data_IF_898013816776
#
_entry.id   IF_898013816776
#
_cell.length_a   1.000
_cell.length_b   1.000
_cell.length_c   1.000
_cell.angle_alpha   90.00
_cell.angle_beta   90.00
_cell.angle_gamma   90.00
#
_symmetry.space_group_name_H-M   'P 1'
#
loop_
_entity.id
_entity.type
_entity.pdbx_description
1 polymer ?
#
# COMPACT_ATOMS: atom_id res chain seq x y z
N UNK A 1 50.20 11.84 -46.37
CA UNK A 1 51.14 12.13 -47.64
C UNK A 1 52.00 13.00 -47.14
N UNK A 2 53.13 13.08 -46.76
CA UNK A 2 54.39 13.98 -46.84
C UNK A 2 55.02 13.90 -47.57
N UNK A 3 55.52 14.64 -48.78
CA UNK A 3 57.15 14.88 -49.16
C UNK A 3 57.78 15.51 -48.93
N UNK A 4 58.97 14.96 -48.37
CA UNK A 4 60.66 15.50 -48.04
C UNK A 4 61.44 14.64 -49.28
N UNK A 5 62.06 15.96 -50.09
CA UNK A 5 62.59 15.39 -50.89
C UNK A 5 64.44 15.08 -50.44
N UNK A 6 64.84 14.57 -50.11
CA UNK A 6 66.99 14.24 -50.64
C UNK A 6 66.43 13.19 -51.27
N UNK A 7 68.02 13.57 -52.14
CA UNK A 7 68.93 12.56 -53.00
C UNK A 7 68.40 11.34 -53.75
N UNK A 8 68.54 11.80 -55.18
CA UNK A 8 68.20 10.93 -56.17
C UNK A 8 68.41 9.28 -56.19
N UNK A 9 67.14 8.58 -55.39
CA UNK A 9 66.58 7.36 -55.36
C UNK A 9 64.93 7.52 -54.69
N UNK A 10 64.36 6.92 -55.83
CA UNK A 10 62.99 6.86 -55.33
C UNK A 10 62.87 5.06 -54.73
N UNK A 11 62.95 5.69 -53.26
CA UNK A 11 62.45 4.17 -52.48
C UNK A 11 60.79 4.39 -51.91
N UNK A 12 59.99 3.32 -52.33
CA UNK A 12 58.51 3.50 -52.33
C UNK A 12 58.46 2.97 -50.77
N UNK A 13 58.25 3.51 -49.37
CA UNK A 13 58.27 2.78 -48.65
C UNK A 13 55.97 2.87 -48.33
N UNK A 14 55.60 1.96 -48.46
CA UNK A 14 54.57 1.99 -48.37
C UNK A 14 54.53 1.42 -46.73
N UNK A 15 54.19 2.30 -45.99
CA UNK A 15 53.49 2.19 -44.58
C UNK A 15 52.50 1.99 -44.28
N UNK A 16 52.15 0.38 -44.55
CA UNK A 16 51.09 -0.08 -44.01
C UNK A 16 50.66 0.04 -42.46
N UNK A 17 50.07 1.40 -42.10
CA UNK A 17 49.41 1.57 -40.99
C UNK A 17 48.45 0.29 -41.13
N UNK A 18 48.49 -0.49 -40.69
CA UNK A 18 47.90 -1.57 -39.81
C UNK A 18 47.11 -0.56 -38.77
N UNK A 19 45.69 0.00 -39.44
CA UNK A 19 44.85 0.30 -38.50
C UNK A 19 44.43 -1.27 -37.56
N UNK A 20 44.77 -1.62 -36.33
CA UNK A 20 43.82 -2.16 -35.23
C UNK A 20 43.04 -0.88 -34.91
N UNK A 21 41.96 -1.36 -35.48
CA UNK A 21 40.70 -0.88 -34.45
C UNK A 21 40.80 -1.64 -33.52
N UNK A 22 40.92 -1.13 -32.31
CA UNK A 22 40.45 -0.90 -31.37
C UNK A 22 39.40 -1.33 -31.19
N UNK A 23 39.53 -2.41 -30.85
CA UNK A 23 37.87 -2.67 -30.46
C UNK A 23 37.61 -1.94 -28.85
N UNK A 24 37.81 -1.17 -28.55
CA UNK A 24 37.27 -0.74 -27.19
C UNK A 24 35.61 -1.83 -26.92
N UNK A 25 35.64 -2.62 -26.21
CA UNK A 25 34.84 -3.80 -26.27
C UNK A 25 33.30 -2.57 -25.81
N UNK A 26 32.71 -2.64 -26.88
CA UNK A 26 31.37 -1.57 -26.51
C UNK A 26 31.04 -2.09 -25.05
N UNK A 27 30.78 -1.31 -24.33
CA UNK A 27 30.48 -1.95 -22.95
C UNK A 27 29.30 -2.35 -22.69
N UNK A 28 29.12 -3.39 -22.48
CA UNK A 28 27.70 -4.15 -22.55
C UNK A 28 26.72 -4.13 -21.37
N UNK A 29 26.01 -2.72 -21.96
CA UNK A 29 25.23 -2.10 -21.53
C UNK A 29 24.30 -2.71 -19.72
N UNK A 30 24.79 -2.28 -18.99
CA UNK A 30 23.93 -2.66 -17.72
C UNK A 30 22.71 -2.99 -17.97
N UNK A 31 22.31 -1.66 -18.63
CA UNK A 31 20.77 -0.67 -18.43
C UNK A 31 19.78 -1.89 -19.16
N UNK A 32 18.79 -2.12 -18.32
CA UNK A 32 17.34 -2.43 -18.99
C UNK A 32 16.84 -1.07 -19.76
N UNK A 33 15.61 -0.75 -19.65
CA UNK A 33 14.43 -0.35 -20.47
C UNK A 33 14.56 1.38 -20.24
N UNK A 34 15.68 1.66 -18.57
CA UNK A 34 15.19 2.41 -17.49
C UNK A 34 16.40 2.25 -16.64
N UNK A 35 16.81 3.49 -16.35
CA UNK A 35 18.01 3.35 -15.65
C UNK A 35 19.46 4.02 -15.74
N UNK A 36 20.48 4.48 -15.56
CA UNK A 36 21.92 4.61 -15.44
C UNK A 36 22.16 4.74 -14.58
N UNK A 37 23.75 5.35 -15.12
CA UNK A 37 25.40 6.05 -13.86
C UNK A 37 24.74 6.92 -13.71
N UNK A 38 24.91 7.59 -12.63
CA UNK A 38 24.79 8.66 -12.18
C UNK A 38 25.59 9.52 -11.18
N UNK A 39 26.19 10.43 -12.12
CA UNK A 39 27.76 11.03 -11.40
C UNK A 39 27.95 12.71 -10.99
N UNK A 40 25.96 13.01 -10.99
CA UNK A 40 25.97 14.33 -10.59
C UNK A 40 25.88 14.46 -9.30
N UNK A 41 26.43 15.82 -8.50
CA UNK A 41 26.38 16.08 -7.10
C UNK A 41 25.14 15.40 -6.84
N UNK A 42 23.97 15.73 -7.22
CA UNK A 42 22.73 16.03 -7.06
C UNK A 42 21.81 15.77 -7.89
N UNK A 43 20.61 14.66 -8.15
CA UNK A 43 19.61 14.56 -9.15
C UNK A 43 18.08 13.77 -8.55
N UNK A 44 17.48 13.35 -9.49
CA UNK A 44 16.48 12.84 -9.18
C UNK A 44 16.08 11.74 -10.06
N UNK A 45 15.32 10.68 -9.71
CA UNK A 45 15.08 9.20 -9.79
C UNK A 45 13.87 9.24 -9.79
N UNK A 46 13.43 8.19 -11.44
CA UNK A 46 12.13 8.36 -11.37
C UNK A 46 11.29 7.38 -11.79
N UNK A 47 10.47 6.58 -11.27
CA UNK A 47 9.84 5.32 -12.73
C UNK A 47 9.62 5.63 -13.95
N UNK A 48 9.71 5.22 -15.06
CA UNK A 48 9.01 5.71 -16.20
C UNK A 48 7.24 5.78 -15.96
N UNK A 49 6.99 7.22 -16.84
CA UNK A 49 5.54 7.14 -16.57
C UNK A 49 4.95 7.78 -15.72
N UNK A 50 5.81 8.10 -14.24
CA UNK A 50 5.26 8.77 -12.90
C UNK A 50 5.02 9.69 -13.19
N UNK A 51 3.26 10.19 -12.39
CA UNK A 51 2.86 9.15 -11.68
C UNK A 51 2.01 8.63 -12.16
N UNK A 52 1.67 8.01 -13.64
CA UNK A 52 0.78 7.28 -14.20
C UNK A 52 1.82 5.47 -14.28
N UNK A 53 1.10 4.70 -14.80
CA UNK A 53 1.28 3.46 -14.40
C UNK A 53 2.87 3.34 -15.63
N UNK A 54 3.66 2.53 -15.28
CA UNK A 54 5.03 1.58 -15.55
C UNK A 54 4.52 0.60 -16.34
N UNK A 55 5.30 0.30 -17.69
CA UNK A 55 4.80 -1.25 -18.11
C UNK A 55 5.35 -1.94 -17.69
N UNK A 56 4.65 -3.10 -17.43
CA UNK A 56 5.21 -4.43 -16.99
C UNK A 56 5.42 -5.63 -17.79
N UNK A 57 6.42 -6.54 -18.02
CA UNK A 57 7.57 -6.32 -16.69
C UNK A 57 8.41 -5.50 -17.09
N UNK A 58 9.12 -4.93 -15.60
CA UNK A 58 10.01 -4.14 -15.94
C UNK A 58 11.16 -4.69 -15.02
N UNK A 59 12.19 -3.85 -15.57
CA UNK A 59 13.61 -3.73 -14.31
C UNK A 59 14.74 -2.61 -15.09
N UNK A 60 14.82 -1.94 -13.53
CA UNK A 60 15.56 -0.69 -14.20
C UNK A 60 16.51 -0.21 -12.87
N UNK A 61 17.46 -0.22 -13.34
CA UNK A 61 19.01 -0.42 -12.32
C UNK A 61 20.03 1.22 -12.46
N UNK A 62 20.10 1.38 -11.46
CA UNK A 62 20.81 3.22 -11.75
C UNK A 62 21.61 2.82 -10.57
N UNK A 63 23.24 3.35 -10.80
CA UNK A 63 24.26 3.50 -10.42
C UNK A 63 24.39 4.74 -10.11
N UNK A 64 24.69 5.18 -8.47
CA UNK A 64 25.22 6.36 -8.07
C UNK A 64 26.36 6.14 -8.22
N UNK A 65 27.69 7.27 -8.18
CA UNK A 65 29.09 7.25 -8.36
C UNK A 65 29.49 8.17 -7.72
N UNK A 66 29.54 8.38 -6.06
CA UNK A 66 30.58 9.55 -5.40
C UNK A 66 31.77 8.86 -5.34
N UNK A 67 32.38 11.08 -5.03
CA UNK A 67 33.89 10.82 -5.20
C UNK A 67 34.09 9.99 -3.25
N UNK A 68 35.27 9.49 -3.12
CA UNK A 68 35.35 9.01 -1.98
C UNK A 68 35.51 10.15 -0.71
N UNK A 69 35.17 11.37 -0.87
CA UNK A 69 35.34 12.37 0.28
C UNK A 69 33.49 12.14 0.74
N UNK A 70 33.19 12.07 -0.07
CA UNK A 70 31.66 11.94 -0.35
C UNK A 70 30.64 10.95 0.53
N UNK A 71 29.74 11.08 1.16
CA UNK A 71 28.90 10.50 1.44
C UNK A 71 26.88 10.49 0.57
N UNK A 72 26.12 9.63 0.12
CA UNK A 72 25.07 9.52 -0.61
C UNK A 72 24.09 9.77 0.09
N UNK A 73 22.91 10.71 0.10
CA UNK A 73 21.56 10.56 1.03
C UNK A 73 20.53 10.67 -0.60
N UNK A 74 19.68 9.58 -0.13
CA UNK A 74 18.86 9.27 -0.87
C UNK A 74 17.25 9.77 -0.29
N UNK A 75 16.28 10.76 -0.60
CA UNK A 75 14.96 10.98 -0.12
C UNK A 75 14.35 10.15 -0.91
N UNK A 76 13.77 10.32 -0.16
CA UNK A 76 12.03 9.34 -0.81
C UNK A 76 10.95 10.13 -0.39
N UNK A 77 10.90 11.43 -1.51
CA UNK A 77 10.43 12.65 -1.50
C UNK A 77 8.48 12.10 -1.86
N UNK A 78 8.52 11.39 -2.99
CA UNK A 78 7.40 10.81 -3.80
C UNK A 78 7.80 9.31 -3.82
N UNK A 79 7.52 7.98 -3.01
CA UNK A 79 7.49 6.90 -3.15
C UNK A 79 6.07 5.98 -2.96
N UNK A 80 5.58 5.36 -3.62
CA UNK A 80 4.84 4.81 -3.97
C UNK A 80 4.71 3.35 -3.90
N UNK A 81 5.74 2.86 -3.53
CA UNK A 81 6.03 1.44 -4.05
C UNK A 81 5.88 0.12 -2.44
N UNK A 82 5.06 -0.56 -3.01
CA UNK A 82 4.88 -1.64 -1.60
C UNK A 82 6.38 -2.63 -1.53
N UNK A 83 6.67 -2.91 -2.76
CA UNK A 83 7.90 -4.27 -3.08
C UNK A 83 8.53 -4.02 -4.46
N UNK A 84 9.54 -4.51 -4.41
CA UNK A 84 10.48 -4.50 -5.81
C UNK A 84 11.47 -3.26 -5.72
N UNK A 85 11.75 -2.69 -4.52
CA UNK A 85 12.94 -1.34 -4.19
C UNK A 85 13.80 -1.99 -3.77
N UNK A 86 14.86 -1.87 -4.36
CA UNK A 86 16.64 -2.10 -3.11
C UNK A 86 17.47 -1.55 -3.41
N UNK A 87 18.27 -1.34 -2.47
CA UNK A 87 19.41 -0.26 -2.37
C UNK A 87 20.72 -1.31 -1.91
N UNK A 88 21.47 -0.97 -2.33
CA UNK A 88 22.96 -1.36 -2.15
C UNK A 88 23.96 -0.85 -2.39
N UNK A 89 25.12 -0.67 -1.03
CA UNK A 89 26.25 0.07 -1.06
C UNK A 89 27.61 -0.85 -1.25
N UNK A 90 28.31 0.07 -1.90
CA UNK A 90 29.73 -1.13 -2.34
C UNK A 90 31.16 -0.19 -2.54
N UNK A 91 32.25 -0.93 -1.60
CA UNK A 91 33.52 -0.01 -1.64
C UNK A 91 33.72 0.23 -3.21
N UNK A 92 33.73 -0.68 -4.45
CA UNK A 92 33.66 -1.06 -5.69
C UNK A 92 32.81 -1.52 -6.44
N UNK A 93 32.33 -1.33 -7.34
CA UNK A 93 31.24 -1.99 -8.42
C UNK A 93 31.92 -1.60 -10.31
N UNK A 94 31.83 -2.32 -10.79
CA UNK A 94 31.92 -2.67 -11.93
C UNK A 94 30.70 -3.17 -13.03
N UNK A 95 30.59 -4.21 -12.08
CA UNK A 95 28.99 -4.65 -12.83
C UNK A 95 28.35 -5.83 -11.81
N UNK A 96 27.69 -6.51 -11.93
CA UNK A 96 26.91 -7.81 -11.37
C UNK A 96 28.01 -8.79 -11.20
N UNK A 97 28.84 -8.75 -11.28
CA UNK A 97 29.61 -10.18 -11.48
C UNK A 97 31.06 -9.47 -10.73
N UNK A 98 31.39 -8.45 -11.05
CA UNK A 98 32.70 -7.45 -10.34
C UNK A 98 32.34 -6.64 -9.70
N UNK A 99 32.52 -6.83 -7.79
CA UNK A 99 32.22 -5.68 -7.41
C UNK A 99 32.86 -5.94 -5.73
N UNK A 100 33.31 -4.89 -4.85
CA UNK A 100 33.92 -5.51 -3.55
C UNK A 100 32.65 -4.61 -2.58
N UNK A 101 32.84 -5.56 -1.49
CA UNK A 101 32.33 -5.03 -0.20
C UNK A 101 30.96 -4.80 -0.17
N UNK A 102 29.94 -5.90 -0.90
CA UNK A 102 28.62 -5.24 -0.78
C UNK A 102 27.85 -5.15 0.68
N UNK A 103 27.27 -4.07 0.45
CA UNK A 103 26.29 -4.04 2.46
C UNK A 103 25.11 -3.58 1.69
N UNK A 104 23.89 -4.66 1.73
CA UNK A 104 22.34 -4.33 1.63
C UNK A 104 22.06 -3.26 2.32
N UNK A 105 21.45 -2.24 2.08
CA UNK A 105 20.71 -0.50 2.81
C UNK A 105 18.98 -0.76 2.54
N UNK A 106 19.05 -2.46 2.24
CA UNK A 106 17.31 -2.69 2.83
C UNK A 106 16.31 -2.66 1.47
N UNK A 107 15.24 -3.16 1.61
CA UNK A 107 13.98 -3.14 0.86
C UNK A 107 13.25 -1.88 1.49
N UNK A 108 12.73 -0.88 0.13
CA UNK A 108 12.18 0.34 0.41
C UNK A 108 10.77 -0.39 0.58
N UNK A 109 9.64 0.07 0.97
CA UNK A 109 8.52 0.48 0.83
C UNK A 109 7.66 1.47 1.31
N UNK A 110 6.76 1.85 0.78
CA UNK A 110 5.64 2.94 1.24
C UNK A 110 5.45 2.69 2.84
N UNK A 111 5.40 1.37 3.30
CA UNK A 111 4.66 0.97 4.44
C UNK A 111 5.87 1.05 5.53
N UNK A 112 7.23 1.46 5.11
CA UNK A 112 8.17 2.00 6.20
C UNK A 112 8.58 3.33 6.62
N UNK A 113 7.52 4.05 6.39
CA UNK A 113 7.86 5.33 6.55
C UNK A 113 9.08 5.81 6.41
N UNK A 114 10.11 5.74 5.17
CA UNK A 114 11.53 6.13 5.60
C UNK A 114 12.02 7.44 4.60
N UNK A 115 12.22 8.35 5.17
CA UNK A 115 11.92 9.57 4.94
C UNK A 115 13.18 10.18 3.93
N UNK A 116 14.41 9.28 4.35
CA UNK A 116 15.90 9.54 3.58
C UNK A 116 16.69 8.12 3.86
N UNK A 117 17.57 7.85 3.31
CA UNK A 117 18.79 6.60 3.40
C UNK A 117 20.09 7.00 3.02
N UNK A 118 21.02 6.88 4.18
CA UNK A 118 22.18 7.23 3.84
C UNK A 118 23.19 6.16 3.59
N UNK A 119 24.08 6.38 2.80
CA UNK A 119 24.75 5.63 1.73
C UNK A 119 26.29 6.34 2.18
N UNK A 120 27.20 5.00 3.09
CA UNK A 120 28.77 5.46 3.68
C UNK A 120 29.85 5.37 2.48
N UNK A 121 29.30 4.48 1.41
CA UNK A 121 30.17 4.08 0.38
C UNK A 121 29.78 4.84 -0.93
N UNK A 122 31.11 4.22 -2.03
CA UNK A 122 31.24 5.61 -3.19
C UNK A 122 30.37 4.75 -4.04
N UNK A 123 29.79 3.74 -4.27
CA UNK A 123 29.01 3.42 -5.32
C UNK A 123 27.55 2.78 -4.73
N UNK A 124 26.34 3.30 -4.97
CA UNK A 124 24.90 2.71 -4.69
C UNK A 124 24.42 2.31 -5.69
N UNK A 125 24.11 1.02 -5.98
CA UNK A 125 23.03 0.26 -6.75
C UNK A 125 22.03 0.07 -6.15
N UNK A 126 20.65 0.73 -7.04
CA UNK A 126 19.67 0.61 -7.07
C UNK A 126 18.71 -0.14 -7.96
N UNK A 127 17.75 -1.01 -7.45
CA UNK A 127 17.26 -2.15 -8.72
C UNK A 127 15.87 -1.90 -8.13
N UNK A 128 14.89 -1.58 -9.21
CA UNK A 128 13.59 -1.76 -9.32
C UNK A 128 12.92 -2.55 -10.13
N UNK A 129 13.18 -3.97 -9.79
CA UNK A 129 12.01 -4.73 -10.99
C UNK A 129 10.85 -5.23 -10.27
N UNK A 130 10.05 -5.56 -11.28
CA UNK A 130 8.90 -6.64 -11.02
C UNK A 130 7.84 -6.83 -12.36
N UNK A 131 7.24 -7.97 -12.29
CA UNK A 131 6.55 -8.85 -13.40
C UNK A 131 5.27 -8.19 -13.79
N UNK A 132 4.25 -7.74 -12.64
CA UNK A 132 3.25 -7.51 -12.83
C UNK A 132 2.95 -6.19 -11.91
N UNK A 133 2.06 -4.89 -12.38
CA UNK A 133 1.41 -4.12 -11.42
C UNK A 133 0.52 -4.24 -10.38
N UNK A 134 -0.01 -5.36 -10.52
CA UNK A 134 -0.71 -5.65 -8.72
C UNK A 134 -0.57 -5.85 -7.81
N UNK A 135 -0.96 -5.05 -6.65
CA UNK A 135 -0.69 -4.55 -5.31
C UNK A 135 0.75 -4.32 -5.21
N UNK A 136 0.99 -3.48 -5.90
CA UNK A 136 2.28 -2.91 -5.99
C UNK A 136 2.60 -1.50 -5.74
N UNK A 137 1.38 -0.57 -6.07
CA UNK A 137 1.27 0.65 -6.06
C UNK A 137 0.16 1.05 -4.89
N UNK A 138 0.58 2.08 -3.99
CA UNK A 138 -0.10 2.69 -3.36
C UNK A 138 -1.62 3.31 -3.93
N UNK A 139 -2.84 2.98 -3.08
CA UNK A 139 -4.49 3.28 -3.36
C UNK A 139 -4.78 4.20 -2.61
N UNK A 140 -5.00 5.40 -2.85
CA UNK A 140 -5.61 6.16 -1.53
C UNK A 140 -6.99 6.25 -2.25
N UNK A 141 -7.96 5.73 -1.40
CA UNK A 141 -9.38 5.60 -1.98
C UNK A 141 -9.86 6.45 -2.00
N UNK A 142 -9.91 7.87 -1.49
CA UNK A 142 -10.90 9.05 -1.75
C UNK A 142 -10.49 10.24 -2.58
N UNK A 143 -9.64 9.88 -3.18
CA UNK A 143 -8.83 11.03 -4.37
C UNK A 143 -8.20 10.49 -5.26
N UNK A 144 -9.07 9.27 -5.91
CA UNK A 144 -8.69 8.39 -6.99
C UNK A 144 -6.95 9.12 -7.49
N UNK A 145 -6.36 8.68 -6.47
CA UNK A 145 -5.13 8.36 -6.96
C UNK A 145 -4.29 7.19 -6.69
N UNK A 146 -4.59 6.49 -8.44
CA UNK A 146 -3.75 5.53 -8.55
C UNK A 146 -2.44 6.10 -9.00
N UNK A 147 -1.27 6.32 -7.87
CA UNK A 147 -0.37 6.59 -8.53
C UNK A 147 0.68 5.51 -8.17
N UNK A 148 1.54 5.21 -9.29
CA UNK A 148 2.29 4.52 -9.33
C UNK A 148 3.78 4.59 -9.93
N UNK A 149 4.55 3.82 -8.47
CA UNK A 149 6.25 3.86 -9.17
C UNK A 149 6.60 5.51 -7.79
N UNK A 150 7.73 5.87 -8.22
CA UNK A 150 8.15 7.07 -7.19
C UNK A 150 9.01 8.16 -8.21
N UNK A 151 9.50 9.19 -7.73
CA UNK A 151 9.73 10.29 -7.93
C UNK A 151 11.17 10.99 -6.87
N UNK A 152 12.14 9.96 -6.26
CA UNK A 152 13.11 10.05 -5.29
C UNK A 152 13.92 11.14 -5.68
N UNK A 153 15.01 11.64 -4.62
CA UNK A 153 15.85 12.75 -5.04
C UNK A 153 17.25 12.24 -4.38
N UNK A 154 17.93 12.63 -4.66
CA UNK A 154 19.45 12.13 -4.24
C UNK A 154 20.71 13.49 -4.24
N UNK A 155 21.35 13.19 -3.24
CA UNK A 155 23.20 14.24 -3.26
C UNK A 155 24.28 13.23 -2.39
N UNK A 156 25.21 14.54 -2.67
CA UNK A 156 26.54 14.01 -1.85
C UNK A 156 26.76 14.99 -1.97
N UNK A 157 27.16 14.54 -0.52
CA UNK A 157 27.74 15.36 0.31
C UNK A 157 28.91 15.28 1.31
N UNK A 158 29.21 15.89 1.30
CA UNK A 158 30.97 15.74 2.71
C UNK A 158 30.45 14.67 3.85
N UNK A 159 31.47 13.23 4.18
CA UNK A 159 31.28 12.72 4.61
C UNK A 159 30.91 13.56 6.08
N UNK A 160 30.97 14.40 6.32
CA UNK A 160 31.31 15.04 8.05
C UNK A 160 30.35 16.40 7.85
N UNK A 161 29.08 16.18 6.67
CA UNK A 161 28.07 17.02 6.98
C UNK A 161 26.76 16.32 7.79
N UNK A 162 26.37 17.15 8.53
CA UNK A 162 25.26 16.74 9.24
C UNK A 162 24.01 16.16 8.24
N UNK A 163 23.07 15.30 8.33
CA UNK A 163 21.74 14.70 7.22
C UNK A 163 21.11 15.44 7.82
N UNK A 164 20.22 16.45 6.68
CA UNK A 164 19.30 17.32 6.71
C UNK A 164 18.01 16.61 7.39
N UNK A 165 17.60 17.58 8.29
CA UNK A 165 16.76 17.05 9.35
C UNK A 165 15.30 17.35 8.97
N UNK A 166 15.49 18.19 8.54
CA UNK A 166 13.94 19.10 8.09
C UNK A 166 13.59 18.44 6.20
N UNK A 167 13.47 17.17 6.07
CA UNK A 167 13.14 16.96 4.65
C UNK A 167 11.60 16.36 5.28
N UNK A 168 10.57 16.06 3.82
CA UNK A 168 9.10 15.40 4.04
C UNK A 168 9.24 14.13 3.23
N UNK A 169 8.48 13.63 3.67
CA UNK A 169 7.96 12.03 2.42
C UNK A 169 6.37 12.36 2.13
N UNK A 170 6.27 12.11 1.23
CA UNK A 170 4.66 11.31 1.13
C UNK A 170 3.26 11.38 2.31
N UNK A 171 4.63 10.36 3.56
CA UNK A 171 3.90 10.46 4.77
C UNK A 171 4.01 11.90 5.66
N UNK A 172 4.88 12.17 5.28
CA UNK A 172 4.95 13.83 6.46
C UNK A 172 3.77 14.79 5.53
N UNK A 173 3.48 14.46 4.52
CA UNK A 173 2.52 15.63 3.53
C UNK A 173 1.27 15.00 3.58
N UNK A 174 0.90 13.82 4.75
CA UNK A 174 -0.79 13.30 5.40
C UNK A 174 -1.13 12.34 3.99
N UNK A 175 -0.03 12.28 2.66
CA UNK A 175 -0.77 11.62 1.84
C UNK A 175 -1.88 12.45 0.93
N UNK A 176 -2.30 13.55 1.43
CA UNK A 176 -2.66 14.84 0.84
C UNK A 176 -1.94 15.52 0.02
N UNK A 177 -0.90 15.78 -0.22
CA UNK A 177 0.11 16.89 -0.73
C UNK A 177 1.30 15.71 -1.46
N UNK A 178 2.07 16.63 -2.00
CA UNK A 178 3.08 15.89 -2.61
C UNK A 178 4.09 16.80 -1.80
N UNK A 179 5.59 15.95 -1.39
CA UNK A 179 6.79 16.38 -0.99
C UNK A 179 7.19 17.09 -2.12
N UNK A 180 7.70 17.85 -2.23
CA UNK A 180 8.61 18.71 -3.06
C UNK A 180 9.89 19.39 -2.26
N UNK A 181 10.80 19.64 -3.23
CA UNK A 181 11.99 20.09 -2.89
C UNK A 181 12.31 21.30 -3.94
N UNK A 182 13.22 22.10 -3.37
CA UNK A 182 13.53 23.50 -4.18
C UNK A 182 14.74 23.03 -4.78
N UNK A 183 15.37 24.08 -6.04
CA UNK A 183 16.47 23.75 -7.28
C UNK A 183 17.22 23.30 -6.62
N UNK A 184 17.70 24.00 -5.22
CA UNK A 184 18.85 23.96 -4.25
C UNK A 184 19.20 22.82 -3.48
N UNK A 185 17.61 22.30 -2.90
CA UNK A 185 18.04 21.12 -2.45
C UNK A 185 18.16 21.49 -0.71
N UNK A 186 17.98 22.92 -0.79
CA UNK A 186 17.78 23.08 0.25
C UNK A 186 16.42 23.37 1.49
N UNK A 187 15.66 23.18 0.83
CA UNK A 187 13.95 23.32 1.61
C UNK A 187 13.67 22.39 1.10
N UNK A 188 12.51 21.54 1.68
CA UNK A 188 11.31 20.36 1.23
C UNK A 188 10.23 20.93 2.06
N UNK A 189 9.21 21.19 1.31
CA UNK A 189 7.33 21.39 1.79
C UNK A 189 6.89 20.30 1.07
N UNK A 190 5.63 20.24 1.74
CA UNK A 190 4.26 19.67 1.70
C UNK A 190 3.35 20.71 0.58
N UNK A 191 3.37 20.40 -0.78
CA UNK A 191 2.34 21.27 -1.93
C UNK A 191 1.02 20.37 -1.46
N UNK A 192 -0.08 20.80 -0.94
CA UNK A 192 -1.12 20.39 -0.52
C UNK A 192 -2.14 20.79 -1.94
N UNK A 193 -3.27 19.12 -2.16
CA UNK A 193 -4.35 19.15 -2.56
C UNK A 193 -5.28 19.80 -2.67
N UNK A 194 -6.25 20.21 -3.57
CA UNK A 194 -7.00 21.56 -3.16
C UNK A 194 -8.07 21.16 -2.20
N UNK A 195 -8.22 21.96 -1.74
CA UNK A 195 -9.06 21.84 -0.09
C UNK A 195 -8.28 21.29 1.31
N UNK A 196 -6.65 21.23 0.73
CA UNK A 196 -5.72 20.84 1.65
C UNK A 196 -5.09 22.21 2.24
N UNK A 197 -4.68 21.60 3.38
CA UNK A 197 -3.48 22.97 4.10
C UNK A 197 -2.88 22.48 5.56
N UNK A 198 -1.87 23.31 6.09
CA UNK A 198 -1.34 23.03 6.87
C UNK A 198 0.47 23.11 5.96
N UNK A 199 0.82 22.62 6.95
CA UNK A 199 2.99 22.18 6.82
C UNK A 199 2.69 20.66 6.40
N UNK A 200 1.83 19.90 6.53
CA UNK A 200 2.04 18.42 6.44
C UNK A 200 0.66 18.30 5.45
N UNK A 201 0.07 18.91 5.45
CA UNK A 201 -1.45 19.03 4.69
C UNK A 201 -2.48 18.24 5.40
N UNK A 202 -2.07 18.14 6.52
CA UNK A 202 -3.25 17.70 8.25
C UNK A 202 -4.29 18.47 7.62
N UNK A 203 -4.92 19.50 7.28
CA UNK A 203 -6.13 20.11 7.32
C UNK A 203 -6.94 20.33 6.37
N UNK A 204 -8.19 20.61 6.32
CA UNK A 204 -9.07 20.12 5.69
C UNK A 204 -10.37 20.37 5.91
N UNK A 205 -11.79 20.09 5.16
CA UNK A 205 -12.77 21.06 5.32
C UNK A 205 -13.49 20.45 6.89
N UNK A 206 -13.29 19.03 7.07
CA UNK A 206 -13.70 18.45 8.25
C UNK A 206 -12.88 18.39 9.46
N UNK A 207 -11.64 19.45 8.72
CA UNK A 207 -10.82 19.17 9.99
C UNK A 207 -9.84 20.97 9.88
N UNK A 208 -10.55 21.92 10.81
CA UNK A 208 -9.95 23.13 10.50
C UNK A 208 -9.68 23.89 11.54
N UNK A 209 -8.97 23.69 11.94
CA UNK A 209 -8.58 25.05 13.63
C UNK A 209 -8.36 26.03 13.38
N UNK A 210 -8.02 26.81 12.39
CA UNK A 210 -8.36 28.37 12.22
C UNK A 210 -9.61 28.72 12.40
N UNK A 211 -10.40 27.86 11.72
CA UNK A 211 -12.36 28.31 11.81
C UNK A 211 -13.40 27.32 12.73
N UNK A 212 -11.96 26.44 13.33
CA UNK A 212 -12.98 26.28 14.50
C UNK A 212 -13.18 24.92 14.44
N UNK A 213 -13.40 24.54 13.28
CA UNK A 213 -13.73 22.77 12.70
C UNK A 213 -12.91 21.59 13.81
N UNK A 214 -13.27 21.14 14.71
CA UNK A 214 -11.94 20.54 15.41
C UNK A 214 -12.84 19.33 16.32
N UNK A 215 -13.35 17.93 16.34
CA UNK A 215 -13.68 17.40 16.58
C UNK A 215 -12.96 16.77 17.92
N UNK A 216 -12.12 17.01 18.50
CA UNK A 216 -11.49 16.55 19.22
C UNK A 216 -11.60 17.23 20.96
N UNK A 217 -11.45 16.69 21.24
CA UNK A 217 -11.89 16.85 22.83
C UNK A 217 -10.48 17.27 23.93
N UNK A 218 -10.38 17.68 24.95
CA UNK A 218 -9.93 18.37 25.77
C UNK A 218 -8.56 19.15 25.27
N UNK A 219 -8.68 19.90 24.38
CA UNK A 219 -7.77 20.62 23.47
C UNK A 219 -6.90 19.91 22.47
N UNK A 220 -6.82 18.57 21.84
CA UNK A 220 -6.74 17.84 21.46
C UNK A 220 -6.82 18.68 19.61
N UNK A 221 -5.47 18.03 18.39
CA UNK A 221 -5.99 18.69 17.81
C UNK A 221 -6.38 17.33 16.59
N UNK A 222 -7.26 18.15 15.84
CA UNK A 222 -7.77 17.07 14.58
C UNK A 222 -6.54 16.67 13.40
N UNK A 223 -6.51 15.63 12.61
CA UNK A 223 -5.84 16.30 11.48
C UNK A 223 -6.13 14.93 10.75
N UNK A 224 -5.82 14.83 9.04
CA UNK A 224 -6.51 14.08 8.48
C UNK A 224 -5.01 12.65 8.49
N UNK A 225 -5.72 11.44 8.03
CA UNK A 225 -4.52 10.58 8.43
C UNK A 225 -4.76 9.54 6.62
N UNK A 226 -3.69 9.16 6.50
CA UNK A 226 -3.01 8.32 4.78
C UNK A 226 -3.89 8.65 4.06
N UNK A 227 -4.31 10.18 3.55
CA UNK A 227 -4.74 10.05 2.22
C UNK A 227 -6.33 10.15 2.26
N UNK A 228 -6.78 9.17 3.71
CA UNK A 228 -8.52 9.23 3.92
C UNK A 228 -9.16 10.45 4.32
N UNK A 229 -10.17 10.74 4.42
CA UNK A 229 -10.86 11.65 4.78
C UNK A 229 -11.39 11.35 6.21
N UNK A 230 -10.51 10.50 6.83
CA UNK A 230 -11.14 10.19 7.82
C UNK A 230 -9.82 11.02 8.89
N UNK A 231 -10.57 11.72 9.50
CA UNK A 231 -9.81 12.47 10.80
C UNK A 231 -9.54 11.74 12.08
N UNK A 232 -8.30 12.06 12.60
CA UNK A 232 -7.82 11.63 13.46
C UNK A 232 -7.51 12.79 14.46
N UNK A 233 -7.62 12.22 15.95
CA UNK A 233 -6.96 13.22 16.96
C UNK A 233 -5.75 13.01 17.53
N UNK A 234 -5.14 14.24 17.90
CA UNK A 234 -3.74 13.97 17.87
C UNK A 234 -3.71 14.70 19.42
N UNK A 235 -3.61 13.90 20.63
CA UNK A 235 -4.19 14.30 22.34
C UNK A 235 -3.03 14.97 22.82
N UNK A 236 -3.83 16.15 23.74
CA UNK A 236 -2.33 16.79 24.29
C UNK A 236 -1.99 15.71 25.62
N UNK A 237 -1.00 16.10 26.42
CA UNK A 237 -0.43 14.98 27.43
C UNK A 237 -1.49 15.22 28.79
N UNK A 238 -1.60 13.67 29.18
CA UNK A 238 -2.72 13.74 29.69
C UNK A 238 -3.84 13.12 28.99
N UNK A 239 -4.52 12.94 28.02
CA UNK A 239 -5.51 12.56 27.11
C UNK A 239 -5.19 11.49 26.13
N UNK A 240 -6.01 10.96 25.91
CA UNK A 240 -6.03 9.26 25.73
C UNK A 240 -7.74 9.37 25.03
N UNK A 241 -7.92 8.34 23.68
CA UNK A 241 -9.15 7.97 23.21
C UNK A 241 -8.83 8.37 21.91
N UNK A 242 -10.32 8.07 21.27
CA UNK A 242 -10.05 8.59 19.61
C UNK A 242 -10.16 9.97 19.35
N UNK A 243 -10.91 10.85 20.09
CA UNK A 243 -11.14 12.11 20.54
C UNK A 243 -10.49 12.72 21.66
N UNK A 244 -9.41 12.25 22.15
CA UNK A 244 -8.96 12.66 22.97
C UNK A 244 -9.80 13.46 24.52
N UNK A 245 -11.11 12.52 24.49
CA UNK A 245 -11.90 12.56 25.55
C UNK A 245 -12.02 12.00 26.66
N UNK A 246 -10.76 11.11 27.17
CA UNK A 246 -10.30 10.03 28.22
C UNK A 246 -9.25 11.25 28.85
N UNK A 247 -9.90 11.78 30.21
CA UNK A 247 -8.46 12.13 30.72
C UNK A 247 -7.60 11.17 31.69
N UNK A 248 -6.28 11.33 31.36
CA UNK A 248 -5.51 10.15 32.27
C UNK A 248 -5.92 10.90 33.82
N UNK A 249 -6.56 9.78 34.62
CA UNK A 249 -6.52 9.89 36.02
C UNK A 249 -5.57 10.26 37.02
N UNK A 250 -5.51 10.91 37.70
CA UNK A 250 -4.45 11.47 38.79
C UNK A 250 -3.91 10.91 39.28
N UNK A 251 -4.64 9.33 39.55
CA UNK A 251 -3.90 8.36 40.44
C UNK A 251 -3.30 7.48 39.91
N UNK A 252 -3.06 7.67 38.26
CA UNK A 252 -1.72 6.56 37.47
C UNK A 252 -0.74 7.86 36.91
N UNK A 253 -0.28 8.40 37.71
CA UNK A 253 1.14 8.59 38.20
C UNK A 253 1.94 7.56 38.41
N UNK A 254 1.64 6.52 37.90
CA UNK A 254 2.78 5.54 37.67
C UNK A 254 3.89 5.53 37.06
N UNK A 255 4.96 5.82 37.39
CA UNK A 255 6.02 6.23 36.57
C UNK A 255 6.35 4.78 36.16
N UNK A 256 6.38 3.44 36.11
CA UNK A 256 6.14 2.44 35.76
C UNK A 256 5.53 1.81 34.52
N UNK A 257 4.30 2.41 34.15
CA UNK A 257 3.16 2.07 33.19
C UNK A 257 4.22 2.86 32.26
N UNK A 258 4.69 4.43 32.11
CA UNK A 258 5.41 5.00 31.83
C UNK A 258 6.33 4.56 31.13
N UNK A 259 7.79 3.82 31.78
CA UNK A 259 8.45 3.33 31.23
C UNK A 259 8.24 2.02 30.23
N UNK A 260 7.08 1.64 30.43
CA UNK A 260 6.90 0.25 29.47
C UNK A 260 7.09 0.52 28.00
N UNK A 261 6.70 2.02 27.53
CA UNK A 261 6.58 1.94 26.01
C UNK A 261 5.75 0.97 25.50
N UNK A 262 4.02 0.85 26.25
CA UNK A 262 3.22 0.46 25.64
C UNK A 262 2.73 0.66 24.21
N UNK A 263 2.22 0.37 23.00
CA UNK A 263 1.72 0.74 21.41
C UNK A 263 0.66 1.47 21.62
N UNK A 264 -0.14 0.75 22.62
CA UNK A 264 -1.81 1.40 22.56
C UNK A 264 -1.78 1.29 24.20
N UNK A 265 -1.64 0.62 25.00
CA UNK A 265 -2.34 0.49 26.80
C UNK A 265 -1.47 -0.19 27.44
N UNK A 266 -1.30 0.74 28.63
CA UNK A 266 -1.01 -0.62 29.48
C UNK A 266 -1.62 -0.55 31.04
N UNK A 267 -1.93 -1.73 31.96
CA UNK A 267 -2.82 -2.02 32.74
C UNK A 267 -2.10 -2.87 33.90
N UNK A 268 -2.42 -3.06 34.94
CA UNK A 268 -1.74 -3.88 36.34
C UNK A 268 -2.43 -5.13 36.40
N UNK A 269 -1.99 -6.05 36.25
CA UNK A 269 -2.22 -7.47 36.60
C UNK A 269 -3.01 -7.66 37.36
N UNK A 270 -3.17 -8.45 38.56
CA UNK A 270 -4.00 -9.11 39.48
C UNK A 270 -3.46 -8.85 40.85
N UNK A 271 -1.85 -8.79 40.69
CA UNK A 271 -0.95 -8.96 41.21
C UNK A 271 -0.05 -7.38 41.27
N UNK A 272 -0.79 -6.71 40.46
CA UNK A 272 -0.23 -4.61 40.86
C UNK A 272 1.21 -4.95 39.41
N UNK A 273 1.47 -5.93 39.00
CA UNK A 273 2.41 -5.68 37.69
C UNK A 273 2.13 -4.84 36.28
N UNK A 274 2.43 -3.47 35.80
CA UNK A 274 2.28 -3.31 34.64
C UNK A 274 2.65 -4.89 33.85
N UNK A 275 1.68 -4.47 32.69
CA UNK A 275 1.77 -5.29 31.23
C UNK A 275 0.90 -4.12 30.46
N UNK A 276 1.45 -4.64 29.03
CA UNK A 276 1.04 -4.16 27.86
C UNK A 276 -0.67 -4.29 27.49
N UNK A 277 -1.69 -3.63 27.20
CA UNK A 277 -2.71 -4.25 26.73
C UNK A 277 -2.70 -4.15 25.01
N UNK A 278 -3.36 -4.54 24.00
CA UNK A 278 -3.89 -4.38 22.56
C UNK A 278 -5.73 -4.33 22.79
N UNK A 279 -5.96 -3.21 22.06
CA UNK A 279 -7.48 -3.09 21.27
C UNK A 279 -8.10 -3.92 20.87
N UNK A 280 -9.08 -4.32 20.70
CA UNK A 280 -9.52 -5.34 19.73
C UNK A 280 -8.77 -5.00 18.03
N UNK A 281 -9.32 -6.25 17.53
CA UNK A 281 -8.39 -6.50 16.51
C UNK A 281 -7.15 -6.36 16.28
N UNK A 282 -5.70 -6.33 17.55
CA UNK A 282 -4.67 -6.56 17.65
C UNK A 282 -3.85 -7.35 18.30
N UNK A 283 -2.97 -7.94 18.22
CA UNK A 283 -2.56 -9.18 19.56
C UNK A 283 -0.94 -8.05 19.78
N UNK A 284 -0.33 -8.92 21.31
CA UNK A 284 0.85 -8.54 21.17
C UNK A 284 1.93 -9.52 20.69
N UNK A 285 2.99 -8.62 20.58
CA UNK A 285 3.90 -8.90 19.51
C UNK A 285 4.91 -9.93 21.06
N UNK A 286 6.09 -10.43 20.14
CA UNK A 286 7.01 -10.75 21.35
C UNK A 286 7.64 -10.31 21.93
N UNK A 287 7.80 -8.98 21.68
CA UNK A 287 8.60 -8.23 22.64
C UNK A 287 7.58 -7.84 24.17
N UNK A 288 6.19 -7.96 23.99
CA UNK A 288 5.32 -8.09 25.33
C UNK A 288 5.25 -6.79 25.60
N UNK A 289 4.82 -5.43 24.24
CA UNK A 289 5.01 -4.04 23.84
C UNK A 289 4.19 -3.63 22.89
N UNK A 290 4.74 -4.09 21.87
CA UNK A 290 3.82 -3.76 20.74
C UNK A 290 3.00 -4.42 19.97
N UNK A 291 2.01 -3.63 19.58
CA UNK A 291 0.61 -4.26 19.23
C UNK A 291 0.28 -4.56 17.50
N UNK A 292 0.42 -6.01 17.27
CA UNK A 292 0.33 -6.15 15.68
C UNK A 292 -1.17 -6.34 15.07
N UNK A 293 -1.41 -5.94 14.27
CA UNK A 293 -2.39 -5.84 13.77
C UNK A 293 -2.76 -7.55 13.77
N UNK A 294 -4.11 -8.10 13.91
CA UNK A 294 -4.49 -9.48 13.73
C UNK A 294 -4.51 -9.44 12.31
N UNK A 295 -3.87 -10.28 11.67
CA UNK A 295 -4.23 -10.68 10.10
C UNK A 295 -5.71 -11.04 10.00
N UNK A 296 -6.57 -10.84 9.02
CA UNK A 296 -7.62 -11.74 8.73
C UNK A 296 -7.28 -12.39 7.40
N UNK A 297 -8.14 -13.50 6.60
CA UNK A 297 -8.40 -13.48 5.46
C UNK A 297 -9.72 -13.43 5.10
N UNK A 298 -9.98 -13.23 3.81
CA UNK A 298 -11.22 -13.09 3.65
C UNK A 298 -11.26 -14.19 2.77
N UNK A 299 -12.57 -15.02 2.80
CA UNK A 299 -12.42 -16.63 2.01
C UNK A 299 -13.99 -16.89 1.98
N UNK A 300 -13.67 -16.39 -0.10
CA UNK A 300 -14.73 -16.37 -0.72
C UNK A 300 -15.37 -17.55 -0.94
N UNK A 301 -16.50 -18.09 -0.72
CA UNK A 301 -16.98 -19.54 -0.98
C UNK A 301 -18.06 -19.85 -2.13
N UNK A 302 -18.08 -20.66 -2.86
CA UNK A 302 -19.03 -20.98 -4.52
C UNK A 302 -20.00 -22.32 -3.53
N UNK A 303 -20.97 -22.05 -3.36
CA UNK A 303 -21.86 -23.66 -2.89
C UNK A 303 -22.76 -23.96 -4.45
N UNK A 304 -22.98 -24.86 -5.09
CA UNK A 304 -23.91 -25.19 -6.07
C UNK A 304 -24.58 -25.60 -5.40
N UNK A 305 -26.49 -25.44 -5.62
CA UNK A 305 -27.40 -25.83 -5.49
C UNK A 305 -28.28 -26.60 -6.17
N UNK A 306 -28.74 -28.12 -5.82
CA UNK A 306 -29.31 -29.00 -6.43
C UNK A 306 -30.77 -28.67 -6.84
N UNK A 307 -31.60 -28.26 -6.23
CA UNK A 307 -33.16 -27.38 -6.58
C UNK A 307 -33.26 -26.04 -6.50
N UNK A 308 -32.66 -25.10 -7.10
CA UNK A 308 -33.49 -23.79 -6.82
C UNK A 308 -34.25 -24.00 -8.23
N UNK A 309 -35.40 -23.52 -7.72
CA UNK A 309 -36.58 -23.80 -8.56
C UNK A 309 -37.07 -21.68 -8.57
N UNK A 310 -37.35 -20.85 -9.51
CA UNK A 310 -37.77 -20.17 -9.50
C UNK A 310 -38.86 -19.21 -8.34
N UNK A 311 -38.06 -19.11 -7.11
CA UNK A 311 -38.85 -18.88 -5.99
C UNK A 311 -39.53 -16.95 -6.26
N UNK A 312 -40.04 -16.49 -5.24
CA UNK A 312 -40.31 -14.88 -5.46
C UNK A 312 -39.23 -14.01 -4.12
N UNK A 313 -38.50 -13.22 -4.80
CA UNK A 313 -37.93 -12.16 -3.91
C UNK A 313 -38.00 -12.39 -2.44
N UNK A 314 -39.72 -12.21 -2.24
CA UNK A 314 -39.95 -11.87 -1.03
C UNK A 314 -39.79 -13.49 0.08
N UNK A 315 -40.00 -14.57 -0.73
CA UNK A 315 -39.70 -16.35 -0.28
C UNK A 315 -38.26 -16.35 -0.64
N UNK A 316 -37.30 -15.93 -1.09
CA UNK A 316 -35.93 -15.81 -1.07
C UNK A 316 -35.03 -14.82 -0.11
N UNK A 317 -35.74 -13.75 0.11
CA UNK A 317 -35.13 -12.65 1.67
C UNK A 317 -35.27 -13.60 2.64
N UNK A 318 -36.31 -14.48 2.99
CA UNK A 318 -36.66 -15.24 4.74
C UNK A 318 -35.92 -16.66 4.67
N UNK A 319 -35.48 -16.91 3.39
CA UNK A 319 -35.06 -17.97 3.61
C UNK A 319 -33.25 -17.96 3.77
N UNK A 320 -32.66 -16.35 2.72
CA UNK A 320 -31.59 -16.15 3.20
C UNK A 320 -31.33 -16.32 4.99
N UNK A 321 -31.85 -15.64 5.77
CA UNK A 321 -31.56 -15.72 7.42
C UNK A 321 -30.98 -17.00 7.66
N UNK A 322 -31.99 -17.90 6.87
CA UNK A 322 -31.91 -19.36 8.51
C UNK A 322 -31.01 -20.01 7.23
N UNK A 323 -30.35 -19.58 6.16
CA UNK A 323 -29.29 -20.35 5.51
C UNK A 323 -28.26 -19.28 6.02
N UNK A 324 -27.44 -17.94 5.97
CA UNK A 324 -27.16 -17.51 6.85
C UNK A 324 -26.37 -18.49 8.15
N UNK A 325 -27.32 -18.44 8.94
CA UNK A 325 -26.75 -18.73 10.06
C UNK A 325 -26.74 -20.39 10.42
N UNK A 326 -27.46 -21.09 9.36
CA UNK A 326 -26.94 -22.82 9.57
C UNK A 326 -25.24 -22.63 8.94
N UNK A 327 -25.11 -21.69 8.05
CA UNK A 327 -24.01 -21.96 7.56
C UNK A 327 -22.60 -21.31 8.31
N UNK A 328 -23.25 -20.21 9.19
CA UNK A 328 -22.36 -19.86 10.48
C UNK A 328 -22.18 -20.87 11.69
N UNK A 329 -23.08 -21.37 12.40
CA UNK A 329 -23.00 -22.28 13.00
C UNK A 329 -22.58 -23.46 12.81
N UNK A 330 -22.34 -24.03 11.49
CA UNK A 330 -21.93 -24.89 11.06
C UNK A 330 -20.10 -24.75 10.59
N UNK A 331 -19.79 -23.80 10.41
CA UNK A 331 -18.19 -23.27 9.81
C UNK A 331 -17.80 -22.90 11.53
N UNK A 332 -18.23 -22.37 12.34
CA UNK A 332 -17.89 -21.85 14.13
C UNK A 332 -17.57 -23.30 14.52
N UNK A 333 -18.42 -24.26 14.43
CA UNK A 333 -18.42 -25.49 15.14
C UNK A 333 -17.55 -26.86 14.79
N UNK A 334 -16.58 -26.29 13.29
CA UNK A 334 -15.69 -27.40 12.70
C UNK A 334 -14.37 -26.29 12.51
N UNK A 335 -13.82 -25.18 13.84
CA UNK A 335 -12.95 -25.11 14.02
C UNK A 335 -12.35 -23.63 13.76
N UNK A 336 -13.42 -23.06 13.61
CA UNK A 336 -13.94 -21.85 12.69
C UNK A 336 -14.19 -20.78 13.86
N UNK A 337 -13.87 -20.70 15.35
CA UNK A 337 -14.80 -19.89 15.92
C UNK A 337 -14.78 -18.73 15.66
N UNK A 338 -13.81 -17.66 14.68
CA UNK A 338 -13.29 -16.36 15.11
C UNK A 338 -14.08 -15.70 13.94
N UNK A 339 -15.16 -16.11 13.17
CA UNK A 339 -15.72 -15.56 12.08
C UNK A 339 -16.20 -14.65 11.82
N UNK A 340 -16.03 -13.38 11.24
CA UNK A 340 -16.09 -12.01 11.16
C UNK A 340 -16.55 -11.66 10.01
N UNK A 341 -18.13 -10.93 9.99
CA UNK A 341 -18.30 -10.29 9.00
C UNK A 341 -18.60 -10.53 7.70
N UNK A 342 -19.97 -11.96 8.11
CA UNK A 342 -19.74 -12.88 6.74
C UNK A 342 -21.30 -12.39 5.89
N UNK A 343 -21.15 -12.27 4.85
CA UNK A 343 -22.40 -11.99 4.06
C UNK A 343 -22.28 -12.87 2.54
N UNK A 344 -23.77 -13.09 1.91
CA UNK A 344 -23.97 -13.55 1.17
C UNK A 344 -23.98 -12.27 0.19
N UNK A 345 -23.06 -12.45 -0.73
CA UNK A 345 -22.93 -12.09 -2.10
C UNK A 345 -23.75 -11.89 -2.93
N UNK A 346 -24.22 -13.18 -3.42
CA UNK A 346 -25.85 -13.45 -4.48
C UNK A 346 -25.64 -14.99 -4.72
N UNK A 347 -27.09 -15.02 -5.21
CA UNK A 347 -27.29 -16.47 -5.66
C UNK A 347 -27.41 -16.10 -7.72
N UNK A 348 -26.30 -17.00 -7.85
CA UNK A 348 -26.15 -16.86 -9.35
C UNK A 348 -26.73 -18.23 -10.15
N UNK A 349 -27.77 -17.63 -11.10
CA UNK A 349 -28.50 -18.77 -12.10
C UNK A 349 -27.94 -19.27 -13.37
N UNK A 350 -27.72 -19.90 -13.72
CA UNK A 350 -26.65 -20.04 -15.19
C UNK A 350 -27.77 -21.25 -15.97
N UNK A 351 -27.05 -21.53 -17.03
CA UNK A 351 -28.21 -22.16 -17.41
C UNK A 351 -27.56 -23.82 -17.32
N UNK A 352 -26.43 -23.87 -16.12
CA UNK A 352 -26.71 -25.01 -15.80
C UNK A 352 -26.55 -25.83 -14.37
N UNK A 353 -26.10 -24.33 -13.67
CA UNK A 353 -26.05 -24.58 -12.09
C UNK A 353 -26.36 -23.25 -11.81
N UNK A 354 -26.80 -22.99 -10.22
CA UNK A 354 -27.19 -22.19 -9.52
C UNK A 354 -25.96 -21.96 -8.36
N UNK A 355 -25.50 -21.29 -8.18
CA UNK A 355 -24.53 -21.16 -6.94
C UNK A 355 -25.05 -19.62 -6.18
N UNK A 356 -24.49 -20.37 -4.63
CA UNK A 356 -24.60 -19.17 -3.59
C UNK A 356 -23.45 -19.44 -3.61
N UNK A 357 -23.18 -17.79 -3.15
CA UNK A 357 -21.79 -17.15 -2.93
C UNK A 357 -21.76 -16.29 -1.63
N UNK A 358 -21.06 -16.68 -1.08
CA UNK A 358 -20.69 -15.72 0.16
C UNK A 358 -19.39 -15.58 1.06
N UNK A 359 -18.80 -14.93 1.68
CA UNK A 359 -17.71 -14.51 2.02
C UNK A 359 -18.03 -13.99 3.75
N UNK A 360 -16.58 -14.57 4.08
CA UNK A 360 -16.32 -14.53 5.82
C UNK A 360 -14.95 -13.84 6.12
N UNK A 361 -14.71 -13.39 7.31
CA UNK A 361 -13.85 -13.03 7.54
C UNK A 361 -12.74 -14.01 8.81
N UNK A 362 -11.97 -15.04 8.89
CA UNK A 362 -11.50 -16.14 9.94
C UNK A 362 -9.92 -15.37 10.05
N UNK A 363 -8.97 -15.82 11.15
CA UNK A 363 -7.76 -15.35 11.20
C UNK A 363 -6.78 -16.40 10.46
N UNK A 364 -5.94 -16.00 10.57
CA UNK A 364 -4.23 -16.70 9.88
C UNK A 364 -4.37 -18.34 10.91
N UNK A 365 -4.51 -18.32 11.93
CA UNK A 365 -4.47 -19.53 13.08
C UNK A 365 -5.89 -20.16 12.02
N UNK A 366 -6.87 -19.80 11.67
CA UNK A 366 -8.10 -20.59 11.68
C UNK A 366 -7.84 -21.19 10.10
N UNK A 367 -7.06 -20.93 8.86
CA UNK A 367 -7.06 -21.35 7.66
C UNK A 367 -6.79 -22.82 7.30
N UNK A 368 -6.41 -23.33 8.03
CA UNK A 368 -6.33 -24.70 7.67
C UNK A 368 -7.37 -25.58 8.20
N UNK A 369 -8.51 -24.81 8.95
CA UNK A 369 -9.55 -25.46 9.49
C UNK A 369 -10.63 -25.33 8.51
N UNK A 370 -10.55 -24.69 7.45
CA UNK A 370 -11.36 -24.29 5.97
C UNK A 370 -11.79 -25.08 5.21
N UNK A 371 -10.94 -26.31 5.12
CA UNK A 371 -11.35 -27.62 4.14
C UNK A 371 -12.18 -28.42 4.90
N UNK A 372 -12.29 -28.08 6.14
CA UNK A 372 -12.39 -29.00 6.82
C UNK A 372 -14.22 -28.91 7.44
N UNK A 373 -14.62 -27.48 7.54
CA UNK A 373 -15.01 -26.60 7.70
C UNK A 373 -16.16 -26.52 6.14
N UNK A 374 -15.87 -26.37 5.47
CA UNK A 374 -16.87 -26.63 4.23
C UNK A 374 -17.21 -27.96 3.86
N UNK A 375 -16.11 -29.10 3.91
CA UNK A 375 -16.20 -30.37 4.26
C UNK A 375 -17.47 -31.05 4.72
N UNK A 376 -17.76 -30.06 5.89
CA UNK A 376 -18.84 -30.56 7.56
C UNK A 376 -19.67 -29.74 6.69
N UNK A 377 -19.90 -29.05 5.91
CA UNK A 377 -20.97 -28.41 5.22
C UNK A 377 -21.82 -28.59 3.82
N UNK A 378 -20.72 -29.70 3.56
CA UNK A 378 -21.18 -29.96 2.28
C UNK A 378 -21.96 -31.41 2.97
N UNK A 379 -21.43 -31.99 3.59
CA UNK A 379 -21.71 -32.90 4.11
C UNK A 379 -22.93 -32.99 4.84
N UNK A 380 -23.45 -32.10 5.13
CA UNK A 380 -24.75 -31.44 5.66
C UNK A 380 -26.21 -31.83 4.16
N UNK A 381 -25.42 -32.16 3.26
CA UNK A 381 -26.19 -32.04 2.37
C UNK A 381 -27.47 -30.94 2.02
N UNK A 382 -27.73 -29.80 2.63
CA UNK A 382 -28.89 -28.99 2.63
C UNK A 382 -28.54 -28.04 3.24
N UNK A 383 -28.83 -26.95 3.11
CA UNK A 383 -28.87 -25.45 3.96
C UNK A 383 -29.48 -24.41 3.79
N UNK A 384 -30.57 -23.97 5.23
CA UNK A 384 -31.58 -23.67 4.98
C UNK A 384 -33.08 -24.51 4.03
N UNK A 385 -33.38 -24.63 3.29
CA UNK A 385 -34.20 -24.77 2.09
C UNK A 385 -33.81 -25.62 1.14
N UNK A 386 -32.31 -25.22 0.80
CA UNK A 386 -31.74 -25.53 -0.49
C UNK A 386 -31.08 -26.61 -0.38
N UNK A 387 -31.06 -27.91 -1.21
CA UNK A 387 -30.27 -28.97 -1.48
C UNK A 387 -28.92 -28.47 -1.99
N UNK A 388 -27.52 -29.36 -1.40
CA UNK A 388 -26.42 -29.08 -1.90
C UNK A 388 -26.68 -29.86 -3.09
N UNK A 389 -25.64 -29.68 -3.94
CA UNK A 389 -24.93 -30.35 -4.69
C UNK A 389 -23.78 -31.45 -4.72
N UNK A 390 -23.73 -32.46 -5.28
CA UNK A 390 -23.33 -33.76 -5.29
C UNK A 390 -21.46 -32.99 -5.55
N UNK A 391 -21.17 -31.89 -6.18
CA UNK A 391 -20.12 -31.08 -6.36
C UNK A 391 -19.80 -30.46 -5.34
N UNK A 392 -18.44 -30.62 -4.61
CA UNK A 392 -17.27 -30.11 -3.58
C UNK A 392 -18.26 -28.49 -3.90
N UNK A 393 -17.55 -27.88 -2.62
CA UNK A 393 -17.53 -26.14 -2.15
C UNK A 393 -16.45 -25.99 -2.84
N UNK A 394 -16.05 -24.98 -4.02
CA UNK A 394 -14.95 -23.70 -4.16
C UNK A 394 -14.72 -22.63 -3.28
N UNK A 395 -13.81 -22.66 -2.85
CA UNK A 395 -13.53 -21.21 -1.88
C UNK A 395 -12.26 -21.11 -2.57
N UNK A 396 -12.04 -19.31 -2.27
CA UNK A 396 -10.49 -18.55 -2.69
C UNK A 396 -10.31 -17.71 -1.47
N UNK A 397 -9.10 -17.73 -1.15
CA UNK A 397 -8.62 -16.45 0.22
C UNK A 397 -7.70 -15.50 -0.02
N UNK A 398 -8.12 -14.00 0.45
CA UNK A 398 -7.14 -13.36 -0.05
C UNK A 398 -7.05 -12.49 1.34
N UNK A 399 -5.78 -11.84 1.40
CA UNK A 399 -5.91 -10.91 2.25
C UNK A 399 -6.83 -9.70 2.85
N UNK A 400 -7.71 -10.40 4.58
CA UNK A 400 -8.55 -9.74 5.06
C UNK A 400 -7.68 -8.13 4.91
N UNK A 401 -8.50 -7.06 4.36
CA UNK A 401 -8.08 -5.91 4.83
C UNK A 401 -9.17 -5.45 6.07
N UNK A 402 -7.70 -5.11 6.92
CA UNK A 402 -8.09 -4.57 8.20
C UNK A 402 -8.56 -3.40 8.59
N UNK A 403 -9.80 -2.86 9.28
CA UNK A 403 -10.44 -1.47 8.69
C UNK A 403 -9.97 -0.53 7.59
N UNK A 404 -10.44 -0.80 6.64
CA UNK A 404 -10.97 0.05 5.74
C UNK A 404 -11.80 -0.25 5.64
N UNK A 405 -13.26 0.51 5.45
CA UNK A 405 -14.42 0.52 5.09
C UNK A 405 -14.28 0.59 3.81
N UNK A 406 -14.43 -0.40 2.83
CA UNK A 406 -14.83 -0.37 1.46
C UNK A 406 -15.93 -0.27 1.49
N UNK A 407 -16.58 0.65 0.46
CA UNK A 407 -17.69 0.34 -0.71
C UNK A 407 -17.06 -0.47 -1.61
N UNK A 408 -18.22 -1.39 -1.99
CA UNK A 408 -18.33 -2.15 -3.40
C UNK A 408 -18.21 -1.62 -4.26
N UNK A 409 -17.48 -1.43 -5.11
CA UNK A 409 -17.55 -0.95 -6.83
C UNK A 409 -17.64 -2.11 -7.46
N UNK A 410 -18.93 -1.77 -8.37
CA UNK A 410 -19.46 -2.86 -9.52
C UNK A 410 -19.05 -2.00 -10.72
N UNK A 411 -17.87 -2.90 -11.46
CA UNK A 411 -17.54 -2.09 -12.65
C UNK A 411 -18.50 -2.33 -13.80
N UNK A 412 -18.98 -1.62 -14.16
CA UNK A 412 -20.24 -1.67 -15.66
C UNK A 412 -19.28 -0.82 -16.74
N UNK A 413 -19.05 -1.79 -17.61
CA UNK A 413 -18.37 -1.06 -19.10
C UNK A 413 -19.76 -0.41 -19.33
N UNK A 414 -19.46 1.04 -19.80
CA UNK A 414 -20.11 1.76 -21.01
C UNK A 414 -19.88 1.92 -22.02
N UNK A 415 -20.42 1.91 -23.20
CA UNK A 415 -20.58 1.57 -24.64
C UNK A 415 -20.42 3.48 -24.64
N UNK A 416 -19.29 4.13 -25.74
CA UNK A 416 -19.22 5.23 -25.80
C UNK A 416 -20.22 6.23 -26.24
N UNK A 417 -21.32 5.71 -26.30
CA UNK A 417 -22.39 6.21 -27.94
C UNK A 417 -23.60 6.74 -26.92
N UNK A 418 -23.60 7.97 -25.76
CA UNK A 418 -25.06 8.59 -25.93
C UNK A 418 -24.83 9.52 -24.56
N UNK A 419 -24.57 10.74 -25.09
CA UNK A 419 -24.07 11.99 -24.06
C UNK A 419 -25.85 12.33 -24.20
N UNK A 420 -26.78 12.09 -23.31
CA UNK A 420 -27.81 12.99 -23.72
C UNK A 420 -28.73 12.57 -22.01
N UNK A 421 -29.10 13.82 -21.07
CA UNK A 421 -30.16 13.79 -19.82
C UNK A 421 -29.75 13.39 -18.62
N UNK A 422 -28.87 13.83 -17.73
CA UNK A 422 -29.02 13.83 -16.59
C UNK A 422 -29.70 14.71 -16.05
N UNK A 423 -30.85 14.64 -14.84
CA UNK A 423 -31.47 15.67 -14.37
C UNK A 423 -31.55 15.23 -12.95
N UNK A 424 -31.75 16.40 -12.03
CA UNK A 424 -31.49 16.16 -10.52
C UNK A 424 -33.12 15.73 -9.67
N UNK A 425 -32.56 15.01 -8.66
CA UNK A 425 -33.83 14.63 -8.36
C UNK A 425 -33.44 14.65 -6.42
N UNK A 426 -34.45 15.03 -5.99
CA UNK A 426 -34.29 14.82 -4.57
C UNK A 426 -34.97 13.96 -3.61
N UNK A 427 -34.46 12.74 -2.81
CA UNK A 427 -34.88 12.24 -2.00
C UNK A 427 -35.50 12.11 -0.87
N UNK A 428 -36.78 12.13 -0.52
CA UNK A 428 -37.32 11.62 0.46
C UNK A 428 -38.59 10.80 0.42
N UNK A 429 -38.49 9.48 0.99
CA UNK A 429 -39.30 8.31 0.89
C UNK A 429 -38.98 7.25 0.15
N UNK A 430 -39.10 6.29 0.94
CA UNK A 430 -38.30 4.81 -0.06
C UNK A 430 -40.12 4.35 -0.47
N UNK A 431 -38.92 3.67 -1.87
CA UNK A 431 -40.00 2.65 -2.71
C UNK A 431 -40.51 3.36 -4.15
N UNK A 432 -39.84 2.48 -4.76
CA UNK A 432 -40.40 2.65 -6.44
C UNK A 432 -39.44 1.17 -7.18
N UNK A 433 -40.15 0.47 -7.47
CA UNK A 433 -40.18 -0.51 -8.39
C UNK A 433 -39.94 0.00 -9.88
N UNK A 434 -38.20 -0.51 -10.12
CA UNK A 434 -38.12 -0.35 -11.61
C UNK A 434 -38.56 -1.13 -12.85
N UNK A 435 -39.57 -1.08 -13.54
CA UNK A 435 -39.10 -1.50 -15.26
C UNK A 435 -38.76 -0.81 -15.82
N UNK A 436 -37.39 -1.49 -16.30
CA UNK A 436 -36.54 -0.92 -17.49
C UNK A 436 -36.26 0.77 -18.00
N UNK A 437 -35.63 0.88 -17.03
CA UNK A 437 -34.60 2.16 -16.72
C UNK A 437 -33.77 2.66 -15.80
N UNK A 438 -32.98 2.05 -15.75
CA UNK A 438 -32.64 2.04 -14.12
C UNK A 438 -31.50 3.68 -13.97
N UNK A 439 -32.00 4.40 -13.03
CA UNK A 439 -31.90 5.66 -12.41
C UNK A 439 -31.15 5.30 -11.48
N UNK A 440 -29.81 5.52 -10.98
CA UNK A 440 -28.82 5.72 -9.84
C UNK A 440 -29.40 6.58 -8.57
N UNK A 441 -29.70 5.69 -6.99
CA UNK A 441 -30.25 6.13 -6.19
C UNK A 441 -28.78 5.95 -5.46
N UNK A 442 -28.20 7.08 -4.83
CA UNK A 442 -27.58 6.99 -3.22
C UNK A 442 -27.89 7.10 -1.86
N UNK A 443 -28.16 6.07 -1.20
CA UNK A 443 -28.29 6.31 0.11
C UNK A 443 -27.16 6.16 0.93
N UNK A 444 -26.41 7.06 1.52
CA UNK A 444 -25.86 6.82 3.05
C UNK A 444 -26.53 6.44 3.99
N UNK A 445 -26.32 5.36 4.81
CA UNK A 445 -26.15 5.22 6.18
C UNK A 445 -24.78 5.40 6.93
#
# INVERSE_FOLDING_TARGET
MYLLKAGSSLILVTCFAVLFKSQVAEDRQVFTNCGGILEAEKGVIHSPNFPNEFPTPISCEWLIRAPPEKKIIIYFTQFYLKNSFYVTEYDFYQDKTTYIGPRDLGRISWELDIPSLVAYKPYVHIEFSTENISNIHLRVIEYLLDVYGFNITYEMVNRSSDVPKNTCSVDSCSYLGNCLVNSDFSRYQCDCFEGFFGNECQYGPYCDPDVGINQCSNGGKCKYFFGSLINQCVCLPGFYGAYCEIPMSVEETDHECQNMQCSQSCKRDTQGRPHCLCFDGYKMDVDNRTCIPIARYRIEVQLILANFVNMSDAELNMNLDQVKQDIIITIEKNGIPTISKFDIIGIQNSTTETVLEFYFYCLVSDLDNISTALNSLWLLGQVGPFLLSQKMPKYEKSPGMVNFKYFVVIIVELNPYSTKDAKKINCHNNHALLTTRVVYLYCII
#
